data_IF_766409962783
#
_entry.id   IF_766409962783
#
_cell.length_a   1.000
_cell.length_b   1.000
_cell.length_c   1.000
_cell.angle_alpha   90.00
_cell.angle_beta   90.00
_cell.angle_gamma   90.00
#
_symmetry.space_group_name_H-M   'P 1'
#
loop_
_entity.id
_entity.type
_entity.pdbx_description
1 polymer ?
#
# COMPACT_ATOMS: atom_id res chain seq x y z
N UNK A 1 -58.72 30.67 16.20
CA UNK A 1 -58.35 32.23 15.67
C UNK A 1 -56.92 32.08 15.34
N UNK A 2 -56.67 32.76 14.08
CA UNK A 2 -55.46 33.42 13.31
C UNK A 2 -54.11 32.45 13.24
N UNK A 3 -53.73 31.57 12.65
CA UNK A 3 -52.31 31.64 12.26
C UNK A 3 -51.70 32.81 11.60
N UNK A 4 -50.34 33.50 12.65
CA UNK A 4 -49.51 34.38 11.91
C UNK A 4 -47.75 33.75 12.40
N UNK A 5 -47.13 33.38 11.48
CA UNK A 5 -46.03 33.11 12.07
C UNK A 5 -45.18 32.92 10.32
N UNK A 6 -45.10 34.36 10.45
CA UNK A 6 -43.94 34.67 9.03
C UNK A 6 -42.89 34.41 8.91
N UNK A 7 -42.23 33.27 8.27
CA UNK A 7 -40.69 32.89 8.46
C UNK A 7 -40.01 33.66 7.16
N UNK A 8 -39.55 34.71 7.69
CA UNK A 8 -38.68 35.71 7.25
C UNK A 8 -37.35 34.67 6.47
N UNK A 9 -37.07 35.27 5.55
CA UNK A 9 -36.04 34.29 4.46
C UNK A 9 -34.63 33.93 5.59
N UNK A 10 -34.87 32.44 4.84
CA UNK A 10 -33.62 31.73 5.11
C UNK A 10 -32.44 32.09 4.18
N UNK A 11 -31.35 32.55 4.60
CA UNK A 11 -30.23 33.31 4.00
C UNK A 11 -30.10 31.57 2.89
N UNK A 12 -29.80 32.59 1.53
CA UNK A 12 -29.68 31.46 0.33
C UNK A 12 -28.08 31.41 0.66
N UNK A 13 -27.72 30.24 -0.01
CA UNK A 13 -26.06 29.80 -0.29
C UNK A 13 -26.04 29.83 -1.62
N UNK A 14 -24.64 30.79 -1.73
CA UNK A 14 -24.74 31.12 -2.97
C UNK A 14 -24.09 30.02 -3.74
N UNK A 15 -24.85 29.47 -5.17
CA UNK A 15 -25.08 28.49 -6.08
C UNK A 15 -26.33 27.30 -6.18
N UNK A 16 -27.60 27.80 -5.54
CA UNK A 16 -28.38 27.12 -5.80
C UNK A 16 -29.35 27.86 -6.98
N UNK A 17 -29.57 27.25 -8.07
CA UNK A 17 -30.31 27.88 -9.13
C UNK A 17 -31.27 27.16 -9.49
N UNK A 18 -32.56 27.50 -8.44
CA UNK A 18 -33.61 27.06 -8.83
C UNK A 18 -34.58 26.78 -9.49
N UNK A 19 -34.39 25.91 -10.90
CA UNK A 19 -34.56 25.86 -11.76
C UNK A 19 -36.72 26.26 -11.75
N UNK A 20 -37.23 27.27 -11.85
CA UNK A 20 -38.59 27.31 -11.77
C UNK A 20 -39.35 26.80 -13.15
N UNK A 21 -40.13 25.58 -12.94
CA UNK A 21 -40.79 25.17 -14.50
C UNK A 21 -42.32 25.79 -14.42
N UNK A 22 -42.40 26.47 -15.17
CA UNK A 22 -43.64 26.63 -15.55
C UNK A 22 -44.85 25.97 -15.39
N UNK A 23 -45.42 26.48 -14.39
CA UNK A 23 -47.23 25.22 -13.97
C UNK A 23 -47.84 25.02 -15.01
N UNK A 24 -47.54 23.80 -15.19
CA UNK A 24 -48.50 22.80 -15.65
C UNK A 24 -49.59 22.89 -15.37
N UNK A 25 -51.00 23.35 -15.60
CA UNK A 25 -52.03 23.55 -15.43
C UNK A 25 -52.94 22.19 -15.03
N UNK A 26 -53.01 21.46 -13.55
CA UNK A 26 -54.15 19.94 -13.50
C UNK A 26 -53.24 19.42 -12.55
N UNK A 27 -52.08 19.63 -12.11
CA UNK A 27 -52.14 18.29 -10.94
C UNK A 27 -52.03 18.99 -9.16
N UNK A 28 -52.90 19.45 -8.38
CA UNK A 28 -52.52 19.57 -7.23
C UNK A 28 -51.89 18.55 -6.34
N UNK A 29 -50.76 19.24 -6.10
CA UNK A 29 -49.56 18.36 -4.78
C UNK A 29 -48.64 17.77 -6.03
N UNK A 30 -47.78 18.53 -6.59
CA UNK A 30 -46.27 18.22 -7.07
C UNK A 30 -45.44 19.23 -5.93
N UNK A 31 -44.59 18.17 -4.93
CA UNK A 31 -43.67 18.92 -4.29
C UNK A 31 -42.70 19.17 -5.38
N UNK A 32 -42.31 20.94 -4.81
CA UNK A 32 -41.14 20.70 -5.57
C UNK A 32 -39.83 19.82 -5.65
N UNK A 33 -39.16 19.13 -6.23
CA UNK A 33 -38.15 17.99 -6.11
C UNK A 33 -36.82 18.51 -6.18
N UNK A 34 -36.13 19.47 -5.41
CA UNK A 34 -34.63 19.53 -5.63
C UNK A 34 -33.67 18.43 -5.75
N UNK A 35 -33.41 18.44 -7.46
CA UNK A 35 -32.33 17.89 -7.91
C UNK A 35 -31.23 18.60 -7.61
N UNK A 36 -30.23 17.83 -6.19
CA UNK A 36 -29.17 18.09 -5.89
C UNK A 36 -28.04 17.31 -6.51
N UNK A 37 -27.53 18.38 -8.06
CA UNK A 37 -26.40 17.51 -8.19
C UNK A 37 -25.11 17.77 -7.38
N UNK A 38 -24.59 16.76 -6.98
CA UNK A 38 -23.61 17.25 -6.63
C UNK A 38 -22.15 17.65 -7.60
N UNK A 39 -21.74 18.85 -7.10
CA UNK A 39 -20.63 19.30 -8.38
C UNK A 39 -19.33 18.05 -8.12
N UNK A 40 -19.21 18.88 -9.85
CA UNK A 40 -18.37 17.78 -9.99
C UNK A 40 -17.08 17.33 -9.53
N UNK A 41 -16.62 16.22 -9.00
CA UNK A 41 -15.80 15.67 -8.24
C UNK A 41 -14.55 16.40 -9.30
N UNK A 42 -13.92 16.60 -8.32
CA UNK A 42 -12.39 16.99 -8.96
C UNK A 42 -11.22 16.45 -9.75
N UNK A 43 -10.75 16.69 -10.77
CA UNK A 43 -10.24 15.63 -11.44
C UNK A 43 -9.00 14.76 -10.74
N UNK A 44 -8.75 15.81 -9.29
CA UNK A 44 -7.96 15.29 -8.22
C UNK A 44 -8.69 14.24 -7.41
N UNK A 45 -10.03 14.10 -7.00
CA UNK A 45 -10.48 13.14 -6.72
C UNK A 45 -11.03 12.15 -7.02
N UNK A 46 -10.74 12.34 -8.59
CA UNK A 46 -11.09 11.25 -9.62
C UNK A 46 -9.77 10.41 -9.81
N UNK A 47 -8.71 11.18 -9.73
CA UNK A 47 -7.73 10.30 -9.92
C UNK A 47 -7.20 9.67 -8.40
N UNK A 48 -7.04 10.58 -7.27
CA UNK A 48 -7.05 9.39 -6.02
C UNK A 48 -8.04 8.28 -5.90
N UNK A 49 -9.28 8.50 -6.23
CA UNK A 49 -10.43 7.43 -6.28
C UNK A 49 -10.06 6.53 -6.67
N UNK A 50 -9.30 6.92 -8.42
CA UNK A 50 -8.64 5.60 -8.85
C UNK A 50 -7.46 4.89 -8.75
N UNK A 51 -6.43 5.99 -8.33
CA UNK A 51 -4.84 5.40 -7.42
C UNK A 51 -6.06 4.49 -6.53
N UNK A 52 -6.71 4.76 -5.25
CA UNK A 52 -7.05 4.03 -4.69
C UNK A 52 -8.02 2.72 -4.47
N UNK A 53 -8.43 2.83 -5.70
CA UNK A 53 -9.45 1.74 -6.22
C UNK A 53 -7.95 0.86 -6.91
N UNK A 54 -7.28 1.22 -7.68
CA UNK A 54 -6.17 0.53 -8.28
C UNK A 54 -5.09 -0.06 -7.47
N UNK A 55 -4.74 0.56 -6.31
CA UNK A 55 -3.93 0.03 -5.08
C UNK A 55 -4.82 -1.26 -4.34
N UNK A 56 -6.25 -1.16 -4.44
CA UNK A 56 -7.23 -2.04 -3.13
C UNK A 56 -7.60 -2.69 -4.08
N UNK A 57 -7.31 -2.77 -5.15
CA UNK A 57 -7.62 -4.34 -6.36
C UNK A 57 -6.28 -4.79 -6.68
N UNK A 58 -5.30 -3.88 -6.69
CA UNK A 58 -3.62 -4.75 -6.68
C UNK A 58 -2.88 -4.76 -4.96
N UNK A 59 -3.71 -4.74 -3.85
CA UNK A 59 -3.22 -4.94 -2.95
C UNK A 59 -2.51 -6.09 -2.55
N UNK A 60 -2.95 -7.32 -3.14
CA UNK A 60 -1.89 -8.73 -3.22
C UNK A 60 -1.07 -8.73 -4.28
N UNK A 61 -0.56 -7.87 -5.16
CA UNK A 61 -0.20 -8.04 -6.13
C UNK A 61 1.02 -7.02 -5.83
N UNK A 62 0.80 -6.28 -4.91
CA UNK A 62 1.87 -5.33 -4.55
C UNK A 62 2.43 -5.55 -2.83
N UNK A 63 2.48 -6.76 -2.50
CA UNK A 63 2.86 -7.18 -1.33
C UNK A 63 4.16 -6.31 -1.20
N UNK A 64 5.13 -7.45 -1.97
CA UNK A 64 6.77 -7.37 -2.18
C UNK A 64 7.15 -5.60 -2.46
N UNK A 65 6.38 -5.47 -3.55
CA UNK A 65 7.05 -3.79 -3.49
C UNK A 65 6.68 -2.88 -2.72
N UNK A 66 5.48 -3.14 -1.52
CA UNK A 66 5.23 -2.54 -0.44
C UNK A 66 6.52 -2.85 0.86
N UNK A 67 6.50 -3.95 0.79
CA UNK A 67 7.86 -4.76 1.62
C UNK A 67 9.11 -3.94 1.36
N UNK A 68 9.38 -4.10 -0.20
CA UNK A 68 11.11 -3.50 -0.41
C UNK A 68 10.95 -1.78 -0.15
N UNK A 69 9.88 -1.18 -0.34
CA UNK A 69 9.97 0.16 -0.04
C UNK A 69 9.80 0.16 1.19
N UNK A 70 9.45 -0.12 2.07
CA UNK A 70 9.46 -0.23 3.65
C UNK A 70 10.56 -0.53 3.97
N UNK A 71 11.01 -1.35 4.03
CA UNK A 71 12.44 -2.02 4.13
C UNK A 71 13.31 -0.69 3.81
N UNK A 72 13.86 -0.34 2.77
CA UNK A 72 14.56 0.99 2.17
C UNK A 72 14.26 1.96 3.28
N UNK A 73 13.16 2.11 3.50
CA UNK A 73 12.45 3.57 4.01
C UNK A 73 13.17 3.13 5.83
N UNK A 74 12.80 2.23 6.32
CA UNK A 74 12.98 1.55 7.77
C UNK A 74 14.74 1.89 7.96
N UNK A 75 15.44 1.15 6.88
CA UNK A 75 17.03 1.33 6.89
C UNK A 75 17.88 2.42 6.49
N UNK A 76 16.75 2.94 6.33
CA UNK A 76 17.65 5.06 6.08
C UNK A 76 17.12 5.33 7.42
N UNK A 77 15.95 4.97 8.09
CA UNK A 77 15.56 5.75 9.07
C UNK A 77 16.72 5.16 10.75
N UNK A 78 16.84 3.52 10.44
CA UNK A 78 17.85 3.11 11.25
C UNK A 78 19.06 3.87 11.27
N UNK A 79 19.68 3.73 9.32
CA UNK A 79 20.97 4.19 9.30
C UNK A 79 21.17 5.92 10.30
N UNK A 80 19.61 6.73 10.10
CA UNK A 80 19.96 7.83 10.83
C UNK A 80 19.79 7.77 12.28
N UNK A 81 19.26 7.21 12.83
CA UNK A 81 18.47 7.27 14.25
C UNK A 81 19.85 5.89 14.67
N UNK A 82 20.06 4.86 14.19
CA UNK A 82 20.38 3.98 15.01
C UNK A 82 21.23 2.80 14.18
N UNK A 83 22.73 3.49 13.53
CA UNK A 83 23.79 3.21 12.23
C UNK A 83 24.47 1.70 13.36
N UNK A 84 24.13 1.83 14.70
CA UNK A 84 24.99 0.62 15.44
C UNK A 84 24.41 -0.45 15.28
N UNK A 85 22.63 -0.12 15.52
CA UNK A 85 21.80 -1.36 15.00
C UNK A 85 22.20 -2.38 13.80
N UNK A 86 23.17 -2.15 13.07
CA UNK A 86 23.88 -3.03 11.93
C UNK A 86 24.93 -3.71 12.87
N UNK A 87 25.40 -3.48 14.04
CA UNK A 87 25.96 -4.50 14.57
C UNK A 87 25.39 -5.80 15.26
N UNK A 88 23.85 -5.57 15.56
CA UNK A 88 22.91 -6.65 15.77
C UNK A 88 22.64 -7.24 14.48
N UNK A 89 21.87 -6.42 13.52
CA UNK A 89 21.54 -7.32 12.16
C UNK A 89 22.28 -8.04 11.73
N UNK A 90 23.92 -7.77 11.71
CA UNK A 90 24.75 -8.51 10.93
C UNK A 90 25.25 -9.94 11.39
N UNK A 91 24.62 -10.21 12.85
CA UNK A 91 24.79 -11.95 12.99
C UNK A 91 23.14 -12.56 12.77
N UNK A 92 22.20 -11.48 12.83
CA UNK A 92 21.28 -12.02 12.59
C UNK A 92 20.47 -12.66 11.04
N UNK A 93 21.34 -11.90 10.58
CA UNK A 93 21.66 -12.47 9.15
C UNK A 93 21.72 -13.75 8.51
N UNK A 94 22.54 -14.55 9.97
CA UNK A 94 22.52 -16.11 9.63
C UNK A 94 21.71 -16.99 10.19
N UNK A 95 20.54 -16.05 10.70
CA UNK A 95 19.31 -16.92 11.51
C UNK A 95 18.53 -17.70 10.64
N UNK A 96 18.19 -17.48 8.89
CA UNK A 96 17.66 -18.22 7.92
C UNK A 96 18.76 -19.25 7.46
N UNK A 97 20.34 -19.45 7.97
CA UNK A 97 21.23 -20.59 7.69
C UNK A 97 20.61 -21.64 8.69
N UNK A 98 20.67 -20.80 9.97
CA UNK A 98 20.42 -22.09 11.21
C UNK A 98 19.60 -22.53 11.09
N UNK A 99 18.04 -21.87 10.49
CA UNK A 99 16.23 -22.43 10.52
C UNK A 99 16.82 -23.44 9.38
N UNK A 100 17.47 -23.54 8.51
CA UNK A 100 17.80 -23.97 7.36
C UNK A 100 18.64 -25.19 7.74
N UNK A 101 19.49 -25.14 8.57
CA UNK A 101 20.11 -26.53 9.23
C UNK A 101 19.44 -27.42 9.99
N UNK A 102 18.51 -26.64 10.80
CA UNK A 102 17.91 -27.02 12.03
C UNK A 102 16.45 -27.83 11.32
N UNK A 103 15.93 -27.41 9.87
CA UNK A 103 14.98 -27.86 9.45
C UNK A 103 15.40 -29.15 8.72
N UNK A 104 16.86 -29.07 7.89
CA UNK A 104 17.36 -29.96 7.27
C UNK A 104 17.85 -31.45 8.25
N UNK A 105 17.92 -31.24 9.36
CA UNK A 105 18.24 -32.57 10.39
C UNK A 105 16.71 -32.88 11.09
N UNK A 106 15.55 -31.68 11.28
CA UNK A 106 14.40 -32.34 11.90
C UNK A 106 13.45 -32.90 10.87
N UNK A 107 13.61 -31.98 9.76
CA UNK A 107 12.24 -32.62 9.01
C UNK A 107 12.86 -32.77 7.20
N UNK A 108 13.77 -34.15 7.39
CA UNK A 108 14.73 -34.01 5.88
C UNK A 108 13.58 -33.78 4.55
N UNK A 109 14.11 -32.91 3.95
CA UNK A 109 13.27 -33.26 2.83
C UNK A 109 14.25 -33.56 1.54
N UNK A 110 13.72 -33.93 0.18
CA UNK A 110 14.70 -34.57 -1.12
C UNK A 110 14.14 -33.45 -2.32
N UNK A 111 14.69 -33.20 -2.95
CA UNK A 111 14.56 -32.50 -4.33
C UNK A 111 13.91 -31.48 -4.43
N UNK A 112 12.97 -30.86 -4.82
CA UNK A 112 12.03 -29.72 -4.83
C UNK A 112 12.28 -29.13 -3.20
N UNK A 113 11.64 -29.69 -2.79
CA UNK A 113 11.36 -29.04 -1.04
C UNK A 113 13.05 -27.98 -0.71
N UNK A 114 13.90 -29.04 -0.70
CA UNK A 114 15.30 -28.97 -0.13
C UNK A 114 15.79 -27.23 -1.16
N UNK A 115 15.77 -27.37 -2.56
CA UNK A 115 15.80 -26.44 -3.40
C UNK A 115 15.12 -25.00 -3.15
N UNK A 116 13.64 -25.34 -2.73
CA UNK A 116 12.69 -24.58 -1.94
C UNK A 116 13.13 -23.69 -0.75
N UNK A 117 13.79 -23.93 -0.02
CA UNK A 117 13.83 -24.20 1.38
C UNK A 117 15.59 -23.54 1.42
N UNK A 118 15.89 -23.81 0.59
CA UNK A 118 17.58 -23.11 0.10
C UNK A 118 17.08 -21.82 -0.75
N UNK A 119 16.77 -21.83 -1.45
CA UNK A 119 16.29 -20.70 -2.03
C UNK A 119 15.49 -19.41 -1.07
N UNK A 120 14.81 -20.04 -0.06
CA UNK A 120 13.99 -18.89 0.64
C UNK A 120 15.36 -18.81 1.53
N UNK A 121 16.11 -19.24 2.24
CA UNK A 121 17.01 -19.19 3.50
C UNK A 121 17.94 -18.22 2.99
N UNK A 122 18.34 -18.51 1.66
CA UNK A 122 19.35 -17.49 0.63
C UNK A 122 18.43 -16.18 0.42
N UNK A 123 17.42 -15.83 0.22
CA UNK A 123 16.72 -15.22 -0.15
C UNK A 123 17.17 -13.88 1.01
N UNK A 124 16.32 -14.47 2.38
CA UNK A 124 15.90 -14.39 3.74
C UNK A 124 17.74 -13.55 4.18
N UNK A 125 18.33 -14.56 3.70
CA UNK A 125 19.82 -14.21 4.30
C UNK A 125 20.49 -12.71 3.85
N UNK A 126 20.39 -13.12 2.38
CA UNK A 126 20.85 -11.84 1.58
C UNK A 126 20.00 -10.36 1.56
N UNK A 127 19.04 -10.47 2.05
CA UNK A 127 18.13 -9.84 2.32
C UNK A 127 18.38 -9.07 3.53
N UNK A 128 18.51 -9.70 4.70
CA UNK A 128 18.95 -9.63 6.13
C UNK A 128 20.49 -8.74 6.24
N UNK A 129 21.34 -9.62 5.33
CA UNK A 129 22.58 -8.61 5.09
C UNK A 129 22.68 -7.53 5.12
N UNK A 130 21.96 -7.27 3.46
CA UNK A 130 21.56 -5.77 2.71
C UNK A 130 20.79 -4.70 3.78
N UNK A 131 20.11 -4.86 4.56
CA UNK A 131 19.88 -4.44 5.83
C UNK A 131 20.48 -3.70 6.67
N UNK A 132 21.28 -4.79 7.16
CA UNK A 132 22.43 -4.60 8.22
C UNK A 132 23.58 -3.75 7.49
N UNK A 133 23.59 -3.61 6.13
CA UNK A 133 24.79 -2.63 5.48
C UNK A 133 24.04 -1.22 5.10
N UNK A 134 22.78 -1.53 5.08
CA UNK A 134 21.96 -0.48 4.34
C UNK A 134 21.82 0.52 5.96
N UNK A 135 21.90 0.07 6.84
CA UNK A 135 21.52 0.53 8.14
C UNK A 135 22.89 1.17 8.76
N UNK A 136 24.33 0.59 8.45
CA UNK A 136 25.45 0.91 8.83
C UNK A 136 26.03 1.89 7.99
N UNK A 137 25.58 1.24 6.56
CA UNK A 137 26.15 2.54 5.39
C UNK A 137 25.57 3.44 4.96
N UNK A 138 24.67 3.16 5.18
CA UNK A 138 23.18 4.02 4.61
C UNK A 138 22.46 2.95 2.94
N UNK A 139 21.26 3.26 2.67
CA UNK A 139 20.29 2.36 1.96
C UNK A 139 20.93 2.80 0.37
N UNK A 140 21.51 4.00 0.29
CA UNK A 140 22.15 4.45 -0.96
C UNK A 140 23.75 4.22 -0.99
N UNK A 141 24.21 4.05 -0.09
CA UNK A 141 25.91 3.90 -0.32
C UNK A 141 25.90 2.83 -1.08
N UNK A 142 27.14 3.28 -2.42
CA UNK A 142 27.65 1.99 -3.31
C UNK A 142 26.90 1.77 -3.81
N UNK A 143 27.11 0.07 -3.99
CA UNK A 143 25.77 -0.91 -5.20
C UNK A 143 25.14 -1.25 -4.43
N UNK A 144 24.60 -0.75 -2.99
CA UNK A 144 23.54 -1.26 -2.03
C UNK A 144 22.11 -0.96 -3.01
N UNK A 145 21.82 0.05 -3.52
CA UNK A 145 20.44 0.44 -4.16
C UNK A 145 20.16 -0.31 -5.52
N UNK A 146 21.27 -0.96 -6.00
CA UNK A 146 21.50 -2.11 -7.33
C UNK A 146 20.51 -3.26 -6.84
N UNK A 147 21.96 -3.70 -5.30
CA UNK A 147 21.23 -4.91 -4.86
C UNK A 147 20.16 -4.98 -4.12
N UNK A 148 19.24 -3.99 -3.68
CA UNK A 148 18.23 -3.80 -3.04
C UNK A 148 16.96 -3.88 -4.39
N UNK A 149 17.29 -3.22 -5.53
CA UNK A 149 16.55 -3.55 -6.81
C UNK A 149 16.67 -4.86 -7.56
N UNK A 150 17.62 -5.62 -7.64
CA UNK A 150 17.84 -6.95 -7.81
C UNK A 150 16.93 -7.61 -6.76
N UNK A 151 17.46 -7.76 -5.46
CA UNK A 151 16.17 -8.04 -4.94
C UNK A 151 14.72 -8.01 -4.73
N UNK A 152 14.52 -7.22 -4.75
CA UNK A 152 12.98 -6.26 -5.26
C UNK A 152 12.41 -7.06 -6.61
N UNK A 153 13.13 -7.46 -7.69
CA UNK A 153 12.87 -7.96 -8.55
C UNK A 153 12.74 -9.13 -8.51
N UNK A 154 13.82 -10.51 -7.94
CA UNK A 154 13.61 -11.94 -7.62
C UNK A 154 12.47 -12.04 -6.78
N UNK A 155 12.21 -11.42 -5.64
CA UNK A 155 11.38 -10.96 -4.73
C UNK A 155 10.15 -11.22 -5.43
N UNK A 156 9.57 -9.99 -6.27
CA UNK A 156 8.63 -9.49 -7.15
C UNK A 156 8.66 -11.19 -8.10
N UNK A 157 9.31 -11.48 -8.70
CA UNK A 157 9.05 -12.66 -9.65
C UNK A 157 8.31 -13.82 -8.92
N UNK A 158 9.33 -14.79 -7.70
CA UNK A 158 9.02 -15.63 -6.73
C UNK A 158 7.41 -15.59 -6.34
N UNK A 159 7.49 -14.01 -6.13
CA UNK A 159 5.72 -13.52 -5.89
C UNK A 159 4.76 -14.02 -6.78
N UNK A 160 5.08 -13.93 -8.22
CA UNK A 160 4.62 -13.97 -9.34
C UNK A 160 4.31 -15.29 -9.39
N UNK A 161 5.28 -16.44 -9.31
CA UNK A 161 5.43 -17.63 -9.30
C UNK A 161 4.21 -18.22 -8.17
N UNK A 162 4.58 -17.95 -7.42
CA UNK A 162 4.09 -18.87 -5.96
C UNK A 162 2.54 -18.18 -5.95
N UNK A 163 1.89 -17.51 -6.57
CA UNK A 163 0.68 -17.43 -6.45
C UNK A 163 -0.18 -17.62 -7.59
N UNK A 164 0.68 -18.11 -8.63
CA UNK A 164 -0.37 -18.81 -9.86
C UNK A 164 0.02 -20.50 -9.53
N UNK A 165 0.75 -20.94 -8.23
CA UNK A 165 0.53 -22.02 -7.98
C UNK A 165 -0.64 -22.77 -7.10
N UNK A 166 -0.78 -21.36 -6.69
CA UNK A 166 -2.17 -21.44 -5.84
C UNK A 166 -3.78 -20.39 -6.06
#
# INVERSE_FOLDING_TARGET
MSSRTRARGSKRAAGVHTVSIPRQRGRRRAQPFVIVFPESPSLTREALGFIGRALWKGRRALAPTALALLAFAVTGLLHVMAWWSSLILAPLAAGPLVWLAVMQVRRPGRGAVVLWRAGLALLATFTAAWAALAAGFGPLAGPLDLVWLLMWIAAQTAWLFVRRSH
#
